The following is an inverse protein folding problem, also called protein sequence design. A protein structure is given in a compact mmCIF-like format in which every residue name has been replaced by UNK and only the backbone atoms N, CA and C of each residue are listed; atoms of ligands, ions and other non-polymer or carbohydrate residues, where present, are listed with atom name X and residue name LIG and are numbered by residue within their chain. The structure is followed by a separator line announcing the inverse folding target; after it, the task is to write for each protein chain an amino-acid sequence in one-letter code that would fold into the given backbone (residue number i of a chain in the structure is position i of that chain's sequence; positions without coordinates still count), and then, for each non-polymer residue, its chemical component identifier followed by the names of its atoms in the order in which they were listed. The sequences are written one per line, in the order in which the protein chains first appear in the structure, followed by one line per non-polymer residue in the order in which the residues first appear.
data_IF_087413356284
#
_entry.id   IF_087413356284
#
_cell.length_a   1.000
_cell.length_b   1.000
_cell.length_c   1.000
_cell.angle_alpha   90.00
_cell.angle_beta   90.00
_cell.angle_gamma   90.00
#
_symmetry.space_group_name_H-M   'P 1'
#
loop_
_entity.id
_entity.type
_entity.pdbx_description
1 polymer ?
#
# COMPACT_ATOMS: atom_id res chain seq x y z
N UNK A 1 9.40 -24.61 -11.09
CA UNK A 1 8.04 -24.11 -10.77
C UNK A 1 7.87 -23.78 -8.88
N UNK A 2 8.57 -24.45 -8.05
CA UNK A 2 8.44 -24.43 -6.79
C UNK A 2 8.96 -22.95 -6.03
N UNK A 3 10.22 -22.74 -6.69
CA UNK A 3 10.57 -21.36 -6.15
C UNK A 3 10.08 -20.19 -7.11
N UNK A 4 9.28 -19.81 -8.20
CA UNK A 4 8.09 -18.99 -7.58
C UNK A 4 7.68 -18.69 -7.08
N UNK A 5 6.93 -19.89 -6.40
CA UNK A 5 6.24 -20.02 -5.26
C UNK A 5 6.69 -19.23 -3.90
N UNK A 6 7.78 -19.41 -3.49
CA UNK A 6 8.71 -18.60 -2.49
C UNK A 6 8.17 -17.03 -2.40
N UNK A 7 8.91 -16.90 -4.13
CA UNK A 7 8.71 -15.19 -3.95
C UNK A 7 7.44 -14.57 -3.86
N UNK A 8 5.91 -15.23 -5.01
CA UNK A 8 4.96 -15.20 -4.93
C UNK A 8 4.68 -14.85 -3.09
N UNK A 9 4.43 -16.10 -2.57
CA UNK A 9 4.19 -16.01 -1.48
C UNK A 9 4.57 -15.11 -0.32
N UNK A 10 5.98 -14.40 -0.61
CA UNK A 10 6.75 -13.55 0.44
C UNK A 10 5.95 -12.07 -0.34
N UNK A 11 5.60 -12.38 -1.27
CA UNK A 11 4.75 -11.01 -1.83
C UNK A 11 3.65 -10.96 -1.18
N UNK A 12 2.80 -11.56 -1.44
CA UNK A 12 1.58 -11.99 -0.56
C UNK A 12 1.68 -11.14 1.11
N UNK A 13 2.60 -12.10 1.89
CA UNK A 13 3.15 -11.86 2.87
C UNK A 13 3.63 -10.29 3.15
N UNK A 14 4.12 -9.45 2.51
CA UNK A 14 4.57 -8.31 2.28
C UNK A 14 3.33 -7.36 1.95
N UNK A 15 2.21 -7.67 0.74
CA UNK A 15 1.44 -6.52 0.73
C UNK A 15 0.41 -6.62 2.07
N UNK A 16 0.25 -8.09 2.60
CA UNK A 16 -0.93 -7.93 3.50
C UNK A 16 0.16 -7.71 5.24
N UNK A 17 0.92 -7.23 5.39
CA UNK A 17 2.01 -6.62 6.57
C UNK A 17 1.90 -5.55 6.05
N UNK A 18 2.63 -4.97 4.53
CA UNK A 18 2.65 -3.72 4.46
C UNK A 18 0.90 -3.03 4.61
N UNK A 19 0.08 -3.50 3.72
CA UNK A 19 -1.12 -2.86 3.95
C UNK A 19 -1.88 -2.99 5.30
N UNK A 20 -1.85 -3.67 6.35
CA UNK A 20 -2.20 -3.28 7.55
C UNK A 20 -1.38 -2.53 8.51
N UNK A 21 0.28 -2.52 8.06
CA UNK A 21 1.05 -1.76 9.18
C UNK A 21 0.96 -0.29 8.80
N UNK A 22 0.72 0.32 7.02
CA UNK A 22 0.52 1.57 6.67
C UNK A 22 -0.85 1.98 6.79
N UNK A 23 -1.87 1.02 6.83
CA UNK A 23 -3.34 1.48 7.34
C UNK A 23 -3.66 1.66 8.51
N UNK A 24 -2.56 1.04 9.38
CA UNK A 24 -2.98 1.24 11.36
C UNK A 24 -2.17 2.77 10.95
N UNK A 25 -1.05 3.27 10.53
CA UNK A 25 -0.26 4.53 10.21
C UNK A 25 -1.04 5.51 9.55
N UNK A 26 -1.97 5.57 8.78
CA UNK A 26 -3.03 6.78 8.66
C UNK A 26 -3.93 6.91 9.62
N UNK A 27 -4.59 5.37 10.26
CA UNK A 27 -5.52 5.42 11.17
C UNK A 27 -5.25 6.13 12.15
N UNK A 28 -3.99 6.56 12.94
CA UNK A 28 -3.14 7.06 13.95
C UNK A 28 -2.88 8.16 13.29
N UNK A 29 -2.62 9.00 12.29
CA UNK A 29 -2.28 10.09 11.40
C UNK A 29 -4.00 10.84 11.56
N UNK A 30 -4.97 9.73 11.18
CA UNK A 30 -6.25 10.46 11.58
C UNK A 30 -6.58 11.07 12.88
N UNK A 31 -6.37 10.44 14.06
CA UNK A 31 -6.65 10.62 15.36
C UNK A 31 -4.99 11.84 15.86
N UNK A 32 -4.34 11.95 15.34
CA UNK A 32 -3.33 13.08 15.54
C UNK A 32 -4.22 14.42 14.76
N UNK A 33 -4.90 14.18 13.88
CA UNK A 33 -5.70 15.30 12.94
C UNK A 33 -4.61 15.66 12.16
N UNK A 34 -3.70 15.01 11.37
CA UNK A 34 -2.87 15.17 10.13
C UNK A 34 -3.56 14.96 8.69
N UNK A 35 -4.69 14.39 9.16
CA UNK A 35 -5.28 13.57 7.90
C UNK A 35 -6.73 14.01 8.38
N UNK A 36 -7.81 14.69 7.19
CA UNK A 36 -9.14 14.52 7.64
C UNK A 36 -9.83 13.66 7.44
N UNK A 37 -9.14 12.54 6.29
CA UNK A 37 -9.72 11.09 5.97
C UNK A 37 -8.59 9.97 6.83
N UNK A 38 -9.60 9.12 7.10
CA UNK A 38 -9.19 7.79 7.69
C UNK A 38 -9.51 6.90 6.58
N UNK A 39 -9.21 5.65 7.07
CA UNK A 39 -9.03 4.62 5.72
C UNK A 39 -10.80 3.77 5.88
N UNK A 40 -11.18 3.92 7.03
CA UNK A 40 -12.86 3.91 6.62
C UNK A 40 -13.57 4.93 5.96
N UNK A 41 -13.34 6.06 6.06
CA UNK A 41 -14.08 7.23 5.10
C UNK A 41 -13.58 6.41 3.77
N UNK A 42 -12.67 5.52 3.27
CA UNK A 42 -12.23 4.97 1.72
C UNK A 42 -13.21 3.83 1.84
N UNK A 43 -13.23 3.12 3.02
CA UNK A 43 -13.91 1.71 2.90
C UNK A 43 -15.31 1.49 2.68
N UNK A 44 -15.71 2.02 3.61
CA UNK A 44 -17.20 2.50 4.48
C UNK A 44 -17.54 3.60 4.19
N UNK A 45 -17.54 4.92 4.44
CA UNK A 45 -17.93 6.05 4.42
C UNK A 45 -18.57 6.56 3.32
N UNK A 46 -17.64 6.08 2.15
CA UNK A 46 -17.85 6.39 0.80
C UNK A 46 -19.15 5.69 -0.02
N UNK A 47 -19.27 4.38 0.87
CA UNK A 47 -20.43 3.61 0.56
C UNK A 47 -21.63 3.56 1.29
N UNK A 48 -21.22 3.39 2.32
CA UNK A 48 -22.70 2.95 3.40
C UNK A 48 -23.00 4.99 4.10
N UNK A 49 -23.82 5.19 4.32
CA UNK A 49 -24.69 6.08 5.11
C UNK A 49 -24.80 5.60 6.21
N UNK A 50 -24.01 5.54 7.38
CA UNK A 50 -24.76 4.43 8.70
C UNK A 50 -23.63 5.47 9.95
N UNK A 51 -24.43 5.41 11.34
CA UNK A 51 -23.88 6.14 12.11
C UNK A 51 -22.28 4.50 12.72
N UNK A 52 -22.66 3.85 12.59
CA UNK A 52 -21.49 2.43 12.70
C UNK A 52 -20.61 2.17 11.69
N UNK A 53 -20.59 3.56 10.58
CA UNK A 53 -19.58 3.70 10.33
C UNK A 53 -18.24 4.79 10.57
N UNK A 54 -18.57 5.33 11.46
CA UNK A 54 -18.04 6.56 12.19
C UNK A 54 -16.81 5.94 13.73
N UNK A 55 -17.74 4.69 13.82
CA UNK A 55 -17.10 4.22 15.29
C UNK A 55 -15.69 3.65 14.96
N UNK A 56 -14.60 2.93 16.10
CA UNK A 56 -13.69 2.84 16.29
C UNK A 56 -13.64 1.23 15.66
N UNK A 57 -14.69 0.50 16.08
CA UNK A 57 -14.68 -0.73 15.07
C UNK A 57 -15.21 -0.68 13.15
N UNK A 58 -15.78 0.29 12.91
CA UNK A 58 -15.41 0.39 11.75
C UNK A 58 -14.06 0.69 11.05
N UNK A 59 -13.04 1.75 11.90
CA UNK A 59 -11.66 1.48 11.63
C UNK A 59 -10.93 0.75 11.71
N UNK A 60 -10.84 -0.26 12.87
CA UNK A 60 -10.51 -1.65 12.69
C UNK A 60 -10.63 -2.45 11.86
N UNK A 61 -11.52 -2.86 11.43
CA UNK A 61 -12.12 -3.30 10.14
C UNK A 61 -12.15 -2.50 8.99
N UNK A 62 -11.87 -1.39 8.68
CA UNK A 62 -10.79 -0.63 7.56
C UNK A 62 -9.67 -1.30 7.53
N UNK A 63 -8.74 -1.39 8.11
CA UNK A 63 -7.69 -1.30 8.48
C UNK A 63 -7.34 -2.90 7.93
N UNK A 64 -8.53 -3.87 8.40
CA UNK A 64 -7.95 -5.32 7.85
C UNK A 64 -8.29 -5.56 6.68
N UNK A 65 -9.56 -4.47 5.93
CA UNK A 65 -9.94 -4.59 4.53
C UNK A 65 -8.65 -4.43 3.51
N UNK A 66 -8.32 -2.55 4.22
CA UNK A 66 -6.98 -2.26 3.52
C UNK A 66 -6.10 -2.98 3.79
N UNK A 67 -5.81 -3.72 4.45
CA UNK A 67 -4.53 -5.09 4.44
C UNK A 67 -4.54 -6.26 3.24
N UNK A 68 -5.88 -6.62 3.10
CA UNK A 68 -6.15 -7.25 2.63
C UNK A 68 -6.02 -7.05 0.96
N UNK A 69 -6.34 -5.58 0.43
CA UNK A 69 -6.43 -4.82 -0.73
C UNK A 69 -4.97 -4.80 -1.14
N UNK A 70 -4.05 -4.64 -0.07
CA UNK A 70 -2.78 -4.16 -0.12
C UNK A 70 -2.08 -5.28 -1.08
N UNK A 71 -2.71 -6.43 -1.14
CA UNK A 71 -1.88 -7.70 -1.75
C UNK A 71 -2.00 -7.29 -2.74
N UNK A 72 -3.04 -6.40 -3.60
CA UNK A 72 -3.11 -6.25 -5.33
C UNK A 72 -1.93 -5.77 -5.76
N UNK A 73 -1.84 -3.77 -5.11
CA UNK A 73 -0.61 -3.61 -5.12
C UNK A 73 1.05 -4.18 -5.08
N UNK A 74 0.81 -5.13 -4.44
CA UNK A 74 2.06 -5.99 -4.26
C UNK A 74 2.28 -6.65 -5.20
N UNK A 75 1.69 -7.27 -5.82
CA UNK A 75 0.96 -8.34 -6.80
C UNK A 75 1.34 -7.57 -8.06
N UNK A 76 1.33 -6.23 -8.36
CA UNK A 76 0.93 -5.71 -9.39
C UNK A 76 2.74 -5.17 -9.09
N UNK A 77 3.31 -4.64 -8.47
CA UNK A 77 4.76 -4.78 -8.07
C UNK A 77 5.54 -5.91 -9.04
N UNK A 78 5.05 -6.90 -8.45
CA UNK A 78 5.37 -7.93 -8.66
C UNK A 78 5.86 -8.50 -10.26
N UNK A 79 4.52 -8.23 -10.81
CA UNK A 79 4.80 -8.36 -12.35
C UNK A 79 5.40 -7.46 -12.91
N UNK A 80 5.10 -6.30 -12.59
CA UNK A 80 5.81 -5.08 -14.02
C UNK A 80 7.21 -5.33 -13.37
N UNK A 81 7.90 -5.06 -12.07
CA UNK A 81 8.95 -4.10 -11.57
C UNK A 81 9.78 -5.20 -11.01
N UNK A 82 9.52 -6.41 -10.87
CA UNK A 82 10.54 -8.10 -10.39
C UNK A 82 11.54 -7.44 -10.65
N UNK A 83 12.18 -7.24 -12.10
CA UNK A 83 13.32 -6.97 -12.80
C UNK A 83 14.38 -6.00 -12.58
N UNK A 84 13.22 -4.84 -11.79
CA UNK A 84 14.51 -3.65 -11.64
C UNK A 84 14.92 -3.80 -10.06
N UNK A 85 16.49 -3.07 -9.98
CA UNK A 85 17.30 -2.96 -8.73
C UNK A 85 17.01 -1.78 -7.95
N UNK A 86 16.96 -1.71 -6.90
CA UNK A 86 17.19 -0.67 -5.98
C UNK A 86 15.81 -0.11 -5.22
N UNK A 87 16.21 1.03 -4.61
CA UNK A 87 14.66 1.60 -3.82
C UNK A 87 14.03 2.55 -4.60
N UNK A 88 14.58 2.84 -5.55
CA UNK A 88 13.97 3.81 -6.91
C UNK A 88 12.36 3.27 -7.32
N UNK A 89 12.46 2.32 -8.00
CA UNK A 89 11.28 1.75 -8.79
C UNK A 89 10.28 1.19 -7.13
N UNK A 90 10.25 1.08 -6.18
CA UNK A 90 9.36 1.19 -5.08
C UNK A 90 8.82 2.81 -4.96
N UNK A 91 9.90 3.96 -4.98
CA UNK A 91 9.69 5.37 -5.24
C UNK A 91 8.52 5.96 -5.94
N UNK A 92 9.31 5.49 -7.34
CA UNK A 92 8.32 5.69 -8.37
C UNK A 92 6.75 5.22 -8.39
N UNK A 93 6.28 3.79 -7.86
CA UNK A 93 5.57 2.89 -8.02
C UNK A 93 4.23 3.42 -6.92
N UNK A 94 5.15 3.90 -5.31
CA UNK A 94 4.33 4.64 -4.94
C UNK A 94 3.48 6.07 -5.11
N UNK A 95 4.23 6.78 -5.55
CA UNK A 95 4.31 7.95 -6.21
C UNK A 95 2.94 8.01 -7.48
N UNK A 96 3.05 6.95 -8.12
CA UNK A 96 2.48 6.07 -8.99
C UNK A 96 0.51 5.74 -8.75
N UNK A 97 0.75 4.86 -7.54
CA UNK A 97 -0.29 4.49 -6.46
C UNK A 97 -1.01 5.79 -6.60
N UNK A 98 -0.74 6.39 -5.56
CA UNK A 98 -1.08 7.44 -4.84
C UNK A 98 -1.52 8.23 -6.15
N UNK A 99 -1.54 8.72 -7.09
CA UNK A 99 -2.02 9.28 -8.45
C UNK A 99 -3.11 8.08 -9.03
N UNK A 100 -2.85 6.81 -8.84
CA UNK A 100 -3.96 6.13 -9.27
C UNK A 100 -5.37 6.11 -8.12
N UNK A 101 -4.87 6.17 -6.97
CA UNK A 101 -6.06 6.19 -6.03
C UNK A 101 -6.65 7.62 -6.14
N UNK A 102 -5.90 8.54 -6.03
CA UNK A 102 -6.42 9.97 -5.92
C UNK A 102 -6.93 10.28 -6.86
N UNK A 103 -6.33 10.48 -8.36
CA UNK A 103 -6.84 10.91 -9.24
C UNK A 103 -8.01 10.13 -10.49
N UNK A 104 -7.56 8.36 -10.15
CA UNK A 104 -8.58 7.54 -10.75
C UNK A 104 -9.87 7.01 -10.14
N UNK A 105 -9.46 7.01 -8.83
CA UNK A 105 -10.21 6.38 -8.22
C UNK A 105 -11.17 7.31 -7.05
N UNK A 106 -10.71 8.67 -7.46
CA UNK A 106 -11.48 9.64 -6.70
C UNK A 106 -13.34 9.94 -6.89
N UNK A 107 -13.79 9.39 -8.07
CA UNK A 107 -14.68 9.47 -8.45
C UNK A 107 -15.85 8.79 -8.21
N UNK A 108 -14.50 7.10 -7.25
CA UNK A 108 -15.40 5.80 -6.41
C UNK A 108 -15.87 6.25 -5.19
N UNK A 109 -15.17 7.39 -4.58
CA UNK A 109 -14.89 7.83 -3.24
C UNK A 109 -16.20 9.26 -2.93
N UNK A 110 -17.34 9.08 -3.06
CA UNK A 110 -18.37 10.05 -2.89
C UNK A 110 -17.91 11.02 -1.67
N UNK A 111 -17.04 10.63 -0.27
CA UNK A 111 -17.00 11.63 0.81
C UNK A 111 -15.84 11.34 0.95
N UNK A 112 -14.21 11.08 -0.36
CA UNK A 112 -13.75 11.79 -0.18
C UNK A 112 -13.54 13.32 -1.31
N UNK A 113 -13.10 14.52 -0.19
CA UNK A 113 -13.13 15.77 -0.84
C UNK A 113 -11.80 15.72 -2.16
N UNK A 114 -12.25 16.17 -3.56
CA UNK A 114 -11.43 17.03 -4.44
C UNK A 114 -10.24 16.75 -4.16
N UNK A 115 -9.13 16.37 -5.01
CA UNK A 115 -7.43 16.51 -4.92
C UNK A 115 -7.36 17.93 -4.49
N UNK A 116 -8.22 19.44 -4.89
CA UNK A 116 -7.69 20.43 -4.82
C UNK A 116 -8.08 21.24 -3.73
N UNK A 117 -9.26 20.20 -3.19
CA UNK A 117 -9.50 20.92 -2.05
C UNK A 117 -9.19 20.49 -1.05
N UNK A 118 -8.39 19.40 -0.83
CA UNK A 118 -8.06 18.64 0.65
C UNK A 118 -6.73 19.47 1.06
N UNK A 119 -6.35 19.47 2.71
CA UNK A 119 -6.02 20.08 3.23
C UNK A 119 -3.88 20.08 2.89
N UNK A 120 -3.44 21.07 2.54
CA UNK A 120 -2.00 20.48 2.56
C UNK A 120 -0.99 19.63 3.15
N UNK A 121 -1.60 19.58 4.72
CA UNK A 121 -1.35 18.88 5.51
C UNK A 121 -1.66 16.94 5.35
N UNK A 122 -3.02 16.77 4.66
CA UNK A 122 -3.61 15.56 4.30
C UNK A 122 -2.00 14.94 2.79
N UNK A 123 -2.35 15.84 1.98
CA UNK A 123 -1.84 15.47 0.94
C UNK A 123 -0.32 15.22 1.07
N UNK A 124 0.51 16.16 2.34
CA UNK A 124 1.32 15.31 2.41
C UNK A 124 1.80 14.45 3.65
N UNK A 125 0.71 13.97 3.80
CA UNK A 125 0.58 13.07 5.13
C UNK A 125 0.25 11.46 3.98
N UNK A 126 -0.63 11.52 3.49
CA UNK A 126 -1.07 10.49 2.57
C UNK A 126 -0.10 9.76 2.04
N UNK A 127 0.72 11.12 0.53
CA UNK A 127 1.64 10.89 -0.33
C UNK A 127 3.06 10.40 0.35
N UNK A 128 3.01 10.94 1.83
CA UNK A 128 4.35 9.78 2.62
C UNK A 128 4.09 8.88 2.52
N UNK A 129 2.98 8.42 2.87
CA UNK A 129 2.52 6.89 3.32
C UNK A 129 2.19 6.03 2.47
N UNK A 130 1.89 6.48 1.19
CA UNK A 130 1.93 5.85 -0.13
C UNK A 130 3.71 5.73 -0.68
N UNK A 131 4.40 6.53 -0.64
CA UNK A 131 6.08 6.35 -0.95
C UNK A 131 6.39 5.12 0.28
N UNK A 132 5.99 5.46 1.24
CA UNK A 132 6.67 4.21 2.59
C UNK A 132 6.46 3.24 2.16
N UNK A 133 4.52 2.99 1.47
CA UNK A 133 4.67 1.66 1.41
C UNK A 133 4.77 1.01 0.11
N UNK A 134 4.61 1.94 -0.84
CA UNK A 134 5.69 1.47 -2.42
C UNK A 134 7.08 1.18 -2.11
N UNK A 135 8.03 2.04 -1.71
CA UNK A 135 9.24 1.52 -1.00
C UNK A 135 9.49 0.42 -0.46
N UNK A 136 8.68 -0.03 0.67
CA UNK A 136 8.34 -1.23 1.74
C UNK A 136 8.33 -2.19 0.55
N UNK A 137 7.46 -2.60 0.14
CA UNK A 137 7.06 -3.44 -1.32
C UNK A 137 8.15 -3.60 -1.96
N UNK A 138 8.88 -2.67 -2.96
CA UNK A 138 9.44 -2.64 -3.77
C UNK A 138 10.95 -3.07 -3.12
N UNK A 139 11.27 -3.19 -2.60
CA UNK A 139 12.40 -3.38 -1.33
C UNK A 139 12.53 -5.13 -0.97
N UNK A 140 11.32 -5.63 -0.46
CA UNK A 140 11.04 -6.52 -0.22
C UNK A 140 11.20 -7.63 -1.11
N UNK A 141 10.35 -7.21 -2.59
CA UNK A 141 10.21 -7.94 -3.80
C UNK A 141 11.40 -7.85 -4.30
N UNK A 142 12.09 -7.29 -4.46
CA UNK A 142 13.25 -6.67 -5.47
C UNK A 142 14.63 -7.01 -4.63
N UNK A 143 14.73 -7.09 -3.40
CA UNK A 143 15.96 -7.92 -2.65
C UNK A 143 15.93 -9.28 -2.88
N UNK A 144 14.84 -10.09 -2.28
CA UNK A 144 14.34 -11.62 -2.00
C UNK A 144 14.80 -12.15 -3.62
N UNK A 145 14.56 -11.37 -4.78
CA UNK A 145 14.85 -11.99 -5.90
C UNK A 145 16.17 -11.98 -6.61
N UNK A 146 16.65 -10.88 -6.05
CA UNK A 146 18.53 -10.49 -5.69
C UNK A 146 19.33 -12.08 -5.29
N UNK A 147 18.74 -11.68 -4.23
CA UNK A 147 19.26 -12.86 -3.22
C UNK A 147 19.55 -14.45 -3.67
N UNK A 148 18.06 -14.78 -3.84
CA UNK A 148 17.81 -16.10 -4.98
C UNK A 148 18.91 -16.10 -5.94
N UNK A 149 18.94 -15.13 -6.75
CA UNK A 149 20.51 -14.63 -7.98
C UNK A 149 21.23 -15.19 -7.60
N UNK A 150 21.87 -14.76 -6.36
CA UNK A 150 23.23 -14.66 -5.60
C UNK A 150 23.75 -16.15 -5.36
N UNK A 151 22.73 -16.82 -4.88
CA UNK A 151 22.77 -17.67 -3.87
C UNK A 151 23.43 -19.14 -4.60
N UNK A 152 22.50 -18.93 -6.36
CA UNK A 152 22.45 -19.82 -7.16
C UNK A 152 24.14 -19.83 -7.82
N UNK A 153 24.36 -17.92 -8.05
CA UNK A 153 25.56 -18.42 -8.72
C UNK A 153 27.20 -19.14 -7.86
N UNK A 154 26.77 -18.50 -6.76
CA UNK A 154 27.36 -19.57 -5.39
C UNK A 154 27.59 -21.11 -5.23
N UNK A 155 26.00 -21.61 -5.23
CA UNK A 155 25.75 -22.99 -5.63
C UNK A 155 26.43 -23.42 -6.80
N UNK A 156 26.22 -23.13 -8.23
CA UNK A 156 26.92 -23.53 -9.13
C UNK A 156 28.43 -23.46 -9.56
N UNK A 157 29.41 -22.51 -8.49
CA UNK A 157 30.50 -22.44 -8.60
C UNK A 157 31.17 -23.10 -7.47
N UNK A 158 30.52 -23.99 -7.08
CA UNK A 158 31.03 -25.02 -5.98
C UNK A 158 30.75 -26.32 -6.12
#
# INVERSE_FOLDING_TARGET
MEKESSVFKKGLFAGLVGGILFATAGSMAYFLSFSDVSHASFVFRSFFDGEWTTGWIAESISIVITGIIGVIPALIYYLLFKKLRGMMPGLIYGIALWFIVFGLLNPLFSYVPDLFSLNMDTIATTMSQFILYGVFIGYTISYEHHDQRFMRKVSQNN
#
